data_IF_631776548478
#
_entry.id   IF_631776548478
#
_cell.length_a   1.000
_cell.length_b   1.000
_cell.length_c   1.000
_cell.angle_alpha   90.00
_cell.angle_beta   90.00
_cell.angle_gamma   90.00
#
_symmetry.space_group_name_H-M   'P 1'
#
loop_
_entity.id
_entity.type
_entity.pdbx_description
1 polymer ?
#
# COMPACT_ATOMS: atom_id res chain seq x y z
N UNK A 1 5.75 16.85 -11.04
CA UNK A 1 4.90 15.86 -11.56
C UNK A 1 3.36 16.66 -11.01
N UNK A 2 2.62 15.82 -12.75
CA UNK A 2 1.37 16.43 -12.41
C UNK A 2 0.20 15.89 -11.65
N UNK A 3 0.38 14.36 -10.74
CA UNK A 3 -0.29 14.13 -10.12
C UNK A 3 1.24 13.38 -8.84
N UNK A 4 0.73 13.59 -7.41
CA UNK A 4 1.61 12.60 -6.32
C UNK A 4 0.97 12.48 -5.14
N UNK A 5 1.24 11.24 -4.77
CA UNK A 5 0.34 10.94 -3.06
C UNK A 5 0.55 12.37 -1.98
N UNK A 6 -0.90 12.43 -1.75
CA UNK A 6 -0.75 13.21 -0.79
C UNK A 6 0.08 13.60 0.30
N UNK A 7 0.36 14.26 1.04
CA UNK A 7 1.19 14.29 2.08
C UNK A 7 1.04 13.50 3.64
N UNK A 8 1.88 12.54 3.62
CA UNK A 8 1.40 11.16 4.29
C UNK A 8 2.82 10.63 5.30
N UNK A 9 2.19 10.02 6.42
CA UNK A 9 3.23 9.32 7.41
C UNK A 9 2.99 8.01 7.68
N UNK A 10 3.28 7.26 8.20
CA UNK A 10 2.95 5.34 8.83
C UNK A 10 2.45 4.97 7.60
N UNK A 11 3.06 5.45 6.23
CA UNK A 11 2.63 4.27 5.04
C UNK A 11 3.73 3.07 4.80
N UNK A 12 3.23 2.42 4.05
CA UNK A 12 3.67 0.91 4.02
C UNK A 12 4.61 1.63 2.34
N UNK A 13 5.52 1.28 2.31
CA UNK A 13 6.51 1.58 1.20
C UNK A 13 7.76 0.65 0.85
N UNK A 14 7.67 0.27 -0.22
CA UNK A 14 8.44 -1.16 -0.32
C UNK A 14 8.96 -0.90 -2.05
N UNK A 15 10.13 -1.81 -2.48
CA UNK A 15 10.46 -1.45 -3.71
C UNK A 15 10.53 -3.09 -4.77
N UNK A 16 9.55 -2.37 -6.02
CA UNK A 16 9.40 -4.10 -6.53
C UNK A 16 10.61 -4.55 -7.32
N UNK A 17 11.28 -5.45 -6.97
CA UNK A 17 13.19 -5.40 -7.79
C UNK A 17 12.64 -5.98 -9.38
N UNK A 18 11.41 -7.09 -9.67
CA UNK A 18 10.98 -7.42 -10.84
C UNK A 18 10.46 -6.12 -12.14
N UNK A 19 9.72 -5.51 -10.99
CA UNK A 19 9.32 -4.39 -12.62
C UNK A 19 9.91 -2.74 -12.49
N UNK A 20 11.08 -2.54 -11.38
CA UNK A 20 11.52 -1.37 -10.93
C UNK A 20 11.03 -0.24 -10.45
N UNK A 21 9.94 -0.80 -9.31
CA UNK A 21 8.93 0.31 -9.35
C UNK A 21 8.83 0.32 -7.51
N UNK A 22 8.43 1.49 -7.29
CA UNK A 22 8.23 1.52 -5.76
C UNK A 22 6.69 1.61 -5.52
N UNK A 23 6.13 0.76 -4.66
CA UNK A 23 4.88 0.94 -4.28
C UNK A 23 4.55 1.39 -2.98
N UNK A 24 3.70 2.42 -2.62
CA UNK A 24 3.33 3.05 -1.81
C UNK A 24 1.61 2.17 -1.42
N UNK A 25 1.10 1.97 -0.22
CA UNK A 25 0.38 2.01 0.40
C UNK A 25 -0.21 2.37 1.66
N UNK A 26 -1.08 2.99 1.67
CA UNK A 26 -2.20 3.73 2.70
C UNK A 26 -1.05 4.63 3.73
N UNK A 27 -1.70 4.33 5.12
CA UNK A 27 -0.73 5.26 5.82
C UNK A 27 -1.77 6.34 6.16
N UNK A 28 -1.00 7.49 7.08
CA UNK A 28 -2.33 8.97 7.68
C UNK A 28 -1.65 10.05 6.83
N UNK A 29 -2.67 10.94 6.10
CA UNK A 29 -2.54 11.91 5.72
C UNK A 29 -2.15 13.38 6.52
N UNK A 30 -0.94 13.58 6.02
CA UNK A 30 -0.67 14.77 7.32
C UNK A 30 -1.56 15.95 6.81
N UNK A 31 -1.79 16.73 5.40
CA UNK A 31 -2.45 18.01 5.65
C UNK A 31 -3.71 17.56 6.29
N UNK A 32 -4.52 16.51 6.94
CA UNK A 32 -6.10 16.59 6.98
C UNK A 32 -5.96 15.02 9.11
N UNK A 33 -6.84 15.85 9.50
CA UNK A 33 -7.01 15.39 10.96
C UNK A 33 -7.34 13.63 10.74
N UNK A 34 -6.84 13.19 11.04
CA UNK A 34 -7.59 11.24 11.32
C UNK A 34 -7.63 10.55 10.28
N UNK A 35 -7.32 10.76 9.18
CA UNK A 35 -7.65 10.59 7.87
C UNK A 35 -6.80 9.24 7.63
N UNK A 36 -6.51 8.09 8.06
CA UNK A 36 -5.75 6.96 7.24
C UNK A 36 -6.42 6.64 5.77
N UNK A 37 -5.35 6.41 5.07
CA UNK A 37 -5.56 6.13 3.48
C UNK A 37 -5.72 4.75 3.21
N UNK A 38 -6.43 4.03 1.96
CA UNK A 38 -5.87 3.24 1.36
C UNK A 38 -5.91 3.14 -0.44
N UNK A 39 -5.16 4.08 -0.39
CA UNK A 39 -4.90 4.34 -1.59
C UNK A 39 -3.47 3.49 -2.32
N UNK A 40 -3.83 2.94 -3.19
CA UNK A 40 -1.57 2.19 -4.16
C UNK A 40 -1.10 3.43 -4.89
N UNK A 41 -0.25 3.85 -4.26
CA UNK A 41 0.96 4.77 -5.76
C UNK A 41 1.92 3.91 -5.59
N UNK A 42 2.20 4.08 -7.06
CA UNK A 42 3.60 3.47 -7.74
C UNK A 42 4.08 4.72 -8.57
N UNK A 43 5.61 4.90 -7.89
CA UNK A 43 6.67 5.75 -8.00
C UNK A 43 7.27 4.95 -9.64
N UNK A 44 7.74 5.14 -10.70
CA UNK A 44 8.65 4.76 -11.27
C UNK A 44 9.72 5.78 -11.64
N UNK A 45 10.96 4.95 -10.96
CA UNK A 45 12.16 6.15 -11.18
C UNK A 45 12.38 6.32 -12.18
N UNK A 46 12.76 5.54 -13.32
CA UNK A 46 13.11 5.97 -14.46
C UNK A 46 12.30 6.94 -15.66
N UNK A 47 11.23 7.50 -15.23
CA UNK A 47 10.62 8.74 -15.19
C UNK A 47 10.39 9.85 -14.38
N UNK A 48 10.67 9.39 -13.26
CA UNK A 48 10.31 10.03 -12.19
C UNK A 48 8.71 10.94 -11.79
N UNK A 49 8.14 10.26 -12.18
CA UNK A 49 6.37 10.18 -12.39
C UNK A 49 6.04 9.02 -11.43
N UNK A 50 4.69 9.61 -10.31
CA UNK A 50 4.08 9.01 -9.65
C UNK A 50 2.68 8.34 -10.87
N UNK A 51 1.96 7.01 -10.15
CA UNK A 51 0.76 7.09 -10.91
C UNK A 51 -0.24 6.98 -9.60
N UNK A 52 -1.05 6.88 -9.65
CA UNK A 52 -2.15 5.96 -8.09
C UNK A 52 -2.80 4.86 -9.36
N UNK A 53 -2.77 4.11 -8.50
CA UNK A 53 -3.57 3.07 -8.95
C UNK A 53 -4.62 2.57 -8.16
N UNK A 54 -6.12 2.16 -9.14
CA UNK A 54 -6.77 1.65 -8.70
C UNK A 54 -7.70 0.12 -8.66
N UNK A 55 -7.12 -0.45 -7.66
CA UNK A 55 -7.08 -1.68 -7.77
C UNK A 55 -8.26 -2.09 -7.55
N UNK A 56 -9.65 -3.00 -7.68
CA UNK A 56 -10.52 -3.22 -7.70
C UNK A 56 -10.70 -4.37 -6.45
N UNK A 57 -9.79 -4.56 -5.81
CA UNK A 57 -9.75 -5.27 -4.68
C UNK A 57 -8.62 -4.81 -3.91
N UNK A 58 -8.93 -3.87 -2.56
CA UNK A 58 -7.80 -3.10 -1.53
C UNK A 58 -7.71 -3.56 -0.50
N UNK A 59 -6.82 -3.75 0.69
CA UNK A 59 -6.75 -3.75 2.29
C UNK A 59 -7.36 -2.23 2.49
N UNK A 60 -8.82 -2.48 3.63
CA UNK A 60 -9.14 -1.28 4.15
C UNK A 60 -7.90 -0.22 4.21
N UNK A 61 -8.82 1.01 5.03
CA UNK A 61 -7.65 2.10 4.96
C UNK A 61 -7.93 2.23 6.61
N UNK A 62 -5.81 2.13 6.34
CA UNK A 62 -4.45 1.48 7.55
C UNK A 62 -3.26 2.37 7.55
N UNK A 63 -2.56 2.74 9.02
CA UNK A 63 -1.56 2.78 8.81
C UNK A 63 -0.69 1.81 9.84
N UNK A 64 0.98 2.06 9.63
CA UNK A 64 1.85 1.38 10.23
C UNK A 64 1.58 0.21 10.06
N UNK A 65 1.15 -0.45 8.68
CA UNK A 65 1.27 -1.95 8.38
C UNK A 65 2.72 -2.14 7.67
N UNK A 66 2.92 -3.19 8.03
CA UNK A 66 4.55 -3.74 7.63
C UNK A 66 4.38 -4.50 5.98
N UNK A 67 5.10 -4.09 5.36
CA UNK A 67 5.30 -3.93 3.99
C UNK A 67 6.61 -4.56 3.54
N UNK A 68 6.43 -5.92 2.86
CA UNK A 68 7.73 -6.09 1.93
C UNK A 68 7.81 -7.08 0.83
N UNK A 69 8.64 -7.03 -0.04
CA UNK A 69 8.76 -7.58 -1.19
C UNK A 69 9.01 -9.44 -1.60
N UNK A 70 8.59 -10.08 -1.94
CA UNK A 70 8.90 -11.11 -2.78
C UNK A 70 8.95 -11.25 -4.06
N UNK A 71 10.63 -11.21 -3.99
CA UNK A 71 11.26 -11.50 -5.46
C UNK A 71 10.76 -12.76 -5.97
N UNK A 72 10.49 -13.69 -4.93
CA UNK A 72 10.67 -15.33 -5.61
C UNK A 72 9.01 -15.22 -6.34
N UNK A 73 8.12 -14.77 -5.91
CA UNK A 73 6.84 -14.48 -5.79
C UNK A 73 6.19 -13.62 -6.75
N UNK A 74 6.71 -12.45 -6.84
CA UNK A 74 6.94 -11.44 -7.73
C UNK A 74 5.61 -10.71 -7.18
N UNK A 75 5.24 -10.43 -5.40
CA UNK A 75 4.10 -9.94 -4.77
C UNK A 75 4.92 -9.08 -3.83
N UNK A 76 4.24 -7.95 -3.73
CA UNK A 76 4.04 -7.17 -2.83
C UNK A 76 2.71 -7.91 -1.19
N UNK A 77 3.92 -7.81 -0.15
CA UNK A 77 2.99 -8.33 1.14
C UNK A 77 2.83 -7.67 2.43
N UNK A 78 1.23 -7.38 2.50
CA UNK A 78 1.02 -6.22 3.76
C UNK A 78 0.93 -7.18 4.95
N UNK A 79 0.92 -6.82 5.92
CA UNK A 79 0.63 -7.36 7.07
C UNK A 79 0.34 -6.61 8.20
N UNK A 80 -1.18 -6.49 9.02
CA UNK A 80 -1.66 -5.76 9.47
C UNK A 80 -2.06 -4.06 9.58
N UNK A 81 -1.17 -4.08 10.65
CA UNK A 81 -1.61 -1.76 10.37
C UNK A 81 -3.12 -1.79 11.34
N UNK A 82 -3.31 -0.56 11.85
CA UNK A 82 -4.44 -0.52 11.84
C UNK A 82 -5.15 1.07 11.77
N UNK A 83 -6.10 1.25 11.99
CA UNK A 83 -6.81 2.69 11.31
C UNK A 83 -7.33 3.62 12.95
N UNK A 84 -7.19 4.58 13.08
CA UNK A 84 -7.86 5.51 13.97
C UNK A 84 -8.88 5.34 15.17
N UNK A 85 -10.05 5.14 14.09
CA UNK A 85 -11.32 4.45 14.85
C UNK A 85 -11.07 3.26 15.90
N UNK A 86 -9.48 2.59 16.39
CA UNK A 86 -9.16 2.03 17.30
C UNK A 86 -9.15 0.26 16.57
N UNK A 87 -9.14 -0.03 15.23
CA UNK A 87 -9.32 -1.17 15.11
C UNK A 87 -7.86 -1.83 14.71
N UNK A 88 -7.15 -2.44 14.90
CA UNK A 88 -6.17 -2.86 14.65
C UNK A 88 -6.15 -4.27 13.86
N UNK A 89 -5.19 -4.43 12.68
CA UNK A 89 -5.53 -5.27 11.34
C UNK A 89 -4.88 -6.63 11.97
N UNK A 90 -5.12 -7.93 12.04
CA UNK A 90 -4.07 -9.25 11.68
C UNK A 90 -4.18 -10.07 10.36
N UNK A 91 -4.71 -9.57 9.51
CA UNK A 91 -5.10 -9.88 7.51
C UNK A 91 -3.63 -9.43 7.04
N UNK A 92 -3.33 -10.35 6.47
CA UNK A 92 -2.41 -10.50 5.16
C UNK A 92 -3.04 -9.94 3.79
N UNK A 93 -2.30 -9.32 3.21
CA UNK A 93 -2.69 -9.14 1.51
C UNK A 93 -1.21 -9.35 0.94
N UNK A 94 -1.96 -9.77 -0.23
CA UNK A 94 -0.56 -9.67 -1.69
C UNK A 94 -0.89 -9.11 -2.25
N UNK A 95 -0.18 -7.85 -3.34
CA UNK A 95 0.19 -6.88 -4.36
C UNK A 95 0.72 -7.97 -5.26
N UNK A 96 -0.12 -7.97 -6.44
CA UNK A 96 0.59 -7.95 -7.77
C UNK A 96 0.48 -6.85 -8.68
N UNK A 97 1.94 -6.05 -8.92
CA UNK A 97 1.73 -4.60 -10.15
C UNK A 97 1.03 -4.93 -11.43
N UNK A 98 1.49 -6.20 -11.85
CA UNK A 98 1.03 -6.63 -13.47
C UNK A 98 -0.38 -6.65 -13.70
N UNK A 99 -1.30 -6.85 -12.81
CA UNK A 99 -2.45 -7.11 -12.47
C UNK A 99 -3.15 -6.69 -12.16
N UNK A 100 -2.35 -5.30 -11.06
CA UNK A 100 -3.28 -4.17 -10.44
C UNK A 100 -3.76 -4.82 -9.60
N UNK A 101 -3.37 -5.60 -8.40
CA UNK A 101 -4.88 -6.59 -7.70
C UNK A 101 -4.25 -6.26 -6.45
N UNK A 102 -4.71 -6.16 -5.34
CA UNK A 102 -4.46 -7.08 -3.71
C UNK A 102 -5.66 -8.23 -3.92
N UNK A 103 -5.13 -9.23 -3.40
CA UNK A 103 -5.57 -10.34 -2.55
C UNK A 103 -5.48 -10.91 -0.99
N UNK A 104 -6.56 -11.05 -0.54
CA UNK A 104 -6.46 -11.23 0.93
C UNK A 104 -5.81 -12.81 0.77
N UNK A 105 -4.58 -12.92 1.99
CA UNK A 105 -3.99 -14.30 1.73
C UNK A 105 -4.87 -14.75 3.11
N UNK A 106 -4.95 -14.20 3.93
CA UNK A 106 -5.69 -14.83 5.20
C UNK A 106 -6.34 -13.58 5.91
N UNK A 107 -8.13 -13.86 6.45
CA UNK A 107 -8.63 -12.84 7.06
C UNK A 107 -7.81 -12.27 8.66
N UNK A 108 -8.17 -11.39 8.86
CA UNK A 108 -7.98 -11.11 10.42
C UNK A 108 -9.11 -11.02 11.11
N UNK A 109 -9.14 -12.23 11.79
CA UNK A 109 -10.32 -12.65 12.38
C UNK A 109 -9.92 -11.59 13.49
N UNK A 110 -10.47 -10.65 14.68
CA UNK A 110 -10.87 -10.42 16.00
C UNK A 110 -11.28 -10.92 16.82
#
# INVERSE_FOLDING_TARGET
PASSPDTRYWHGMVYDSNYHKVIVFGGRNAGAPGQALEDTWVFDPSNNEWTELLPSSHPSNRMDSSVIYDSNHQKTILFGGFRFSGNTFGDTWTYAYNSNSWNIVKGGDL
#
